data_IF_059239589074
#
_entry.id   IF_059239589074
#
_cell.length_a   1.000
_cell.length_b   1.000
_cell.length_c   1.000
_cell.angle_alpha   90.00
_cell.angle_beta   90.00
_cell.angle_gamma   90.00
#
_symmetry.space_group_name_H-M   'P 1'
#
loop_
_entity.id
_entity.type
_entity.pdbx_description
1 polymer ?
#
# COMPACT_ATOMS: atom_id res chain seq x y z
N UNK A 1 8.70 -5.44 -2.94
CA UNK A 1 9.25 -4.19 -3.22
C UNK A 1 8.28 -2.94 -2.73
N UNK A 2 7.19 -3.43 -2.27
CA UNK A 2 6.41 -2.06 -1.96
C UNK A 2 6.42 -2.39 0.09
N UNK A 3 7.05 -3.00 0.51
CA UNK A 3 7.05 -2.62 2.06
C UNK A 3 8.63 -1.37 2.25
N UNK A 4 9.21 -1.78 1.73
CA UNK A 4 10.19 -0.55 1.29
C UNK A 4 10.14 0.57 0.95
N UNK A 5 8.76 0.99 0.73
CA UNK A 5 8.25 2.41 -0.12
C UNK A 5 7.35 2.47 0.75
N UNK A 6 6.97 1.77 1.30
CA UNK A 6 6.09 1.92 3.14
C UNK A 6 6.74 2.77 3.72
N UNK A 7 7.91 1.82 4.25
CA UNK A 7 8.91 2.25 5.09
C UNK A 7 9.25 4.00 4.80
N UNK A 8 9.50 4.46 3.47
CA UNK A 8 9.99 5.66 3.28
C UNK A 8 8.53 6.76 3.46
N UNK A 9 7.55 6.33 2.69
CA UNK A 9 6.52 7.18 3.54
C UNK A 9 6.05 7.32 4.61
N UNK A 10 6.11 6.20 5.93
CA UNK A 10 5.67 6.84 6.81
C UNK A 10 6.66 7.65 7.52
N UNK A 11 7.56 7.82 6.58
CA UNK A 11 9.03 8.73 7.35
C UNK A 11 9.01 9.90 6.68
N UNK A 12 7.99 10.23 5.66
CA UNK A 12 7.91 11.51 5.03
C UNK A 12 7.24 12.67 5.35
N UNK A 13 7.60 13.80 5.82
CA UNK A 13 6.51 14.82 6.43
C UNK A 13 5.37 14.92 4.94
N UNK A 14 4.24 15.71 5.74
CA UNK A 14 2.96 16.07 4.86
C UNK A 14 2.53 14.55 4.30
N UNK A 15 2.97 13.43 4.17
CA UNK A 15 2.65 11.88 3.98
C UNK A 15 1.61 11.12 5.00
N UNK A 16 0.70 11.03 4.69
CA UNK A 16 -0.08 9.93 5.50
C UNK A 16 -0.16 8.51 4.81
N UNK A 17 0.59 7.65 5.57
CA UNK A 17 0.39 5.69 4.91
C UNK A 17 -1.40 5.58 5.49
N UNK A 18 -2.22 5.99 4.24
CA UNK A 18 -3.77 5.64 4.14
C UNK A 18 -3.88 3.88 4.85
N UNK A 19 -3.35 3.03 3.50
CA UNK A 19 -3.68 1.69 3.69
C UNK A 19 -2.30 1.22 2.60
N UNK A 20 -2.86 -0.24 2.43
CA UNK A 20 -1.91 -1.46 1.67
C UNK A 20 -2.55 -2.13 1.16
N UNK A 21 -3.02 -2.48 -0.29
CA UNK A 21 -3.41 -3.70 -0.81
C UNK A 21 -2.56 -4.27 -1.50
N UNK A 22 -2.49 -5.62 -1.66
CA UNK A 22 -1.82 -7.09 -1.70
C UNK A 22 -2.81 -7.90 -1.88
N UNK A 23 -2.12 -8.68 -2.91
CA UNK A 23 -2.57 -10.29 -3.41
C UNK A 23 -2.56 -11.08 -2.42
N UNK A 24 -1.25 -11.08 -2.07
CA UNK A 24 -0.74 -11.80 -0.29
C UNK A 24 -1.66 -11.45 0.80
N UNK A 25 -2.75 -11.74 0.91
CA UNK A 25 -3.47 -11.26 2.12
C UNK A 25 -2.51 -11.56 3.43
N UNK A 26 -1.85 -12.47 3.95
CA UNK A 26 -0.49 -12.66 4.92
C UNK A 26 0.10 -11.42 4.91
N UNK A 27 0.89 -11.30 3.38
CA UNK A 27 1.69 -10.18 3.80
C UNK A 27 1.32 -8.82 3.71
N UNK A 28 0.30 -8.21 3.11
CA UNK A 28 -0.51 -7.11 3.47
C UNK A 28 -1.14 -6.86 4.53
N UNK A 29 -1.61 -7.60 5.10
CA UNK A 29 -1.85 -7.45 6.82
C UNK A 29 -0.64 -6.94 7.53
N UNK A 30 0.34 -7.82 7.41
CA UNK A 30 1.78 -8.02 8.11
C UNK A 30 2.19 -6.51 8.00
N UNK A 31 2.46 -6.23 6.84
CA UNK A 31 2.74 -4.39 6.29
C UNK A 31 1.97 -3.54 6.67
N UNK A 32 0.39 -4.09 7.10
CA UNK A 32 -0.35 -2.58 7.34
C UNK A 32 0.18 -2.34 8.81
N UNK A 33 -0.04 -3.69 9.53
CA UNK A 33 -0.11 -3.66 11.01
C UNK A 33 1.56 -2.81 11.38
N UNK A 34 2.43 -3.00 10.85
CA UNK A 34 3.72 -2.63 10.93
C UNK A 34 3.70 -1.31 10.95
N UNK A 35 3.09 -0.49 9.94
CA UNK A 35 2.71 0.81 9.61
C UNK A 35 1.67 1.67 10.42
N UNK A 36 0.43 0.77 11.04
CA UNK A 36 -0.54 1.59 11.77
C UNK A 36 -1.62 1.61 10.69
N UNK A 37 -1.91 0.86 9.41
CA UNK A 37 -2.71 1.20 8.75
C UNK A 37 -3.69 -0.11 8.36
N UNK A 38 -4.93 0.25 7.56
CA UNK A 38 -5.38 -0.35 6.72
C UNK A 38 -4.90 -1.31 5.78
N UNK A 39 -5.54 -2.90 5.93
CA UNK A 39 -5.30 -3.71 4.97
C UNK A 39 -6.63 -3.71 4.00
N UNK A 40 -6.40 -3.92 2.52
CA UNK A 40 -7.78 -3.80 1.86
C UNK A 40 -7.45 -5.14 0.46
N UNK A 41 -7.89 -5.91 0.80
CA UNK A 41 -7.94 -6.73 -0.31
C UNK A 41 -8.12 -6.56 -1.68
N UNK A 42 -9.26 -5.73 -1.87
CA UNK A 42 -9.39 -4.82 -3.21
C UNK A 42 -8.90 -3.25 -3.20
N UNK A 43 -8.08 -2.99 -4.26
CA UNK A 43 -7.45 -1.73 -4.49
C UNK A 43 -7.95 -0.82 -4.67
N UNK A 44 -9.15 -1.28 -5.62
CA UNK A 44 -10.40 -0.35 -5.45
C UNK A 44 -10.87 0.71 -4.48
N UNK A 45 -11.09 0.26 -3.10
CA UNK A 45 -11.86 0.53 -2.10
C UNK A 45 -10.17 1.27 -1.51
N UNK A 46 -9.07 1.31 -1.62
CA UNK A 46 -8.21 2.19 -1.25
C UNK A 46 -8.03 3.44 -2.05
N UNK A 47 -8.39 3.04 -3.48
CA UNK A 47 -8.39 4.15 -4.60
C UNK A 47 -9.37 5.39 -4.19
N UNK A 48 -10.81 5.02 -2.95
CA UNK A 48 -11.46 6.18 -2.60
C UNK A 48 -10.99 6.61 -1.25
N UNK A 49 -9.95 6.19 -1.13
CA UNK A 49 -9.70 6.67 0.30
C UNK A 49 -8.38 7.76 0.26
N UNK A 50 -8.02 7.44 -0.80
CA UNK A 50 -5.90 8.43 -0.89
C UNK A 50 -6.74 9.54 -2.15
N UNK A 51 -5.25 10.31 -1.83
CA UNK A 51 -4.95 11.10 -2.85
C UNK A 51 -3.75 10.89 -3.80
N UNK A 52 -3.16 9.76 -3.79
CA UNK A 52 -2.09 9.38 -4.21
C UNK A 52 -2.20 7.88 -4.07
N UNK A 53 -1.65 7.30 -4.77
CA UNK A 53 -0.54 5.45 -5.12
C UNK A 53 0.03 5.44 -5.65
N UNK A 54 0.95 4.34 -4.93
CA UNK A 54 2.28 3.75 -5.35
C UNK A 54 2.25 2.60 -5.73
N UNK A 55 1.88 2.23 -6.99
CA UNK A 55 2.00 0.86 -7.98
C UNK A 55 3.19 0.24 -7.56
N UNK A 56 3.47 -1.11 -6.93
CA UNK A 56 4.74 -1.89 -6.65
C UNK A 56 4.59 -3.24 -6.66
N UNK A 57 3.76 -3.12 -8.05
CA UNK A 57 3.67 -4.84 -9.06
C UNK A 57 4.92 -5.07 -9.40
N UNK A 58 4.77 -6.33 -10.65
CA UNK A 58 5.89 -6.74 -11.03
C UNK A 58 5.51 -5.58 -12.84
N UNK A 59 6.33 -5.47 -13.72
CA UNK A 59 6.61 -4.99 -14.79
C UNK A 59 5.27 -5.25 -15.73
N UNK A 60 4.74 -6.38 -15.85
CA UNK A 60 3.42 -6.85 -16.62
C UNK A 60 2.40 -6.25 -15.71
N UNK A 61 2.13 -6.30 -15.08
CA UNK A 61 0.98 -5.98 -13.72
C UNK A 61 1.01 -4.42 -13.26
N UNK A 62 1.56 -3.85 -13.99
CA UNK A 62 1.37 -2.13 -13.53
C UNK A 62 -0.03 -1.40 -13.99
N UNK A 63 0.14 -2.32 -15.66
CA UNK A 63 -0.99 -1.73 -16.72
C UNK A 63 -2.46 -1.90 -16.60
N UNK A 64 -2.60 -3.69 -15.71
CA UNK A 64 -3.61 -4.36 -15.39
C UNK A 64 -4.78 -3.71 -14.36
#
# INVERSE_FOLDING_TARGET
MGARHCRVYANLRGVQVVGVADLNAERGKAVAAQYETRYFEDHRRLLEEVDAISIATTTPSHFD
#
